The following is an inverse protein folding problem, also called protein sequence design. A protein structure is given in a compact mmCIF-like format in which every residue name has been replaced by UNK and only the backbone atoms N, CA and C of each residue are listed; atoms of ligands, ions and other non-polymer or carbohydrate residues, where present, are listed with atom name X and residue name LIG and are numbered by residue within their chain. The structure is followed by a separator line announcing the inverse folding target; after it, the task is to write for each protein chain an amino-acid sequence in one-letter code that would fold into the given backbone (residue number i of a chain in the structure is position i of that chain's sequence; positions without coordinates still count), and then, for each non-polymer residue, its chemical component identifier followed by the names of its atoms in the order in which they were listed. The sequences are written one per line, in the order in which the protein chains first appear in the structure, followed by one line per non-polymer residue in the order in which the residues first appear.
data_IF_886942143824
#
_entry.id   IF_886942143824
#
_cell.length_a   1.000
_cell.length_b   1.000
_cell.length_c   1.000
_cell.angle_alpha   90.00
_cell.angle_beta   90.00
_cell.angle_gamma   90.00
#
_symmetry.space_group_name_H-M   'P 1'
#
loop_
_entity.id
_entity.type
_entity.pdbx_description
1 polymer ?
#
# COMPACT_ATOMS: atom_id res chain seq x y z
N UNK A 1 -11.49 -0.89 -31.65
CA UNK A 1 -10.73 -1.83 -30.39
C UNK A 1 -9.90 -1.21 -29.66
N UNK A 2 -10.28 -0.26 -28.63
CA UNK A 2 -8.90 0.40 -28.21
C UNK A 2 -8.62 -0.29 -26.59
N UNK A 3 -7.48 -1.37 -26.53
CA UNK A 3 -8.03 -1.99 -25.28
C UNK A 3 -7.19 -1.01 -24.52
N UNK A 4 -7.23 -0.35 -23.10
CA UNK A 4 -7.07 0.64 -22.09
C UNK A 4 -5.37 -0.03 -22.28
N UNK A 5 -4.59 0.75 -22.38
CA UNK A 5 -2.96 0.61 -22.12
C UNK A 5 -3.33 0.68 -20.81
N UNK A 6 -3.51 -0.09 -19.47
CA UNK A 6 -2.39 -0.44 -18.53
C UNK A 6 -0.85 0.50 -18.71
N UNK A 7 -1.23 1.86 -17.73
CA UNK A 7 -0.13 2.12 -17.62
C UNK A 7 0.64 0.87 -16.35
N UNK A 8 1.54 -0.12 -17.43
CA UNK A 8 2.13 -0.68 -16.15
C UNK A 8 3.18 0.11 -15.12
N UNK A 9 2.84 0.84 -14.13
CA UNK A 9 4.04 1.21 -13.01
C UNK A 9 4.54 0.28 -12.84
N UNK A 10 5.98 -0.14 -13.53
CA UNK A 10 6.76 -1.00 -13.01
C UNK A 10 7.35 -0.46 -11.56
N UNK A 11 6.37 -1.51 -10.64
CA UNK A 11 6.89 -1.62 -9.40
C UNK A 11 8.24 -2.07 -8.93
N UNK A 12 9.09 -1.12 -9.75
CA UNK A 12 10.24 -1.30 -9.49
C UNK A 12 11.16 -0.74 -7.84
N UNK A 13 11.23 -1.77 -7.26
CA UNK A 13 12.18 -1.80 -5.67
C UNK A 13 13.27 -0.71 -6.30
N UNK A 14 13.48 -0.77 -7.37
CA UNK A 14 15.08 0.54 -7.66
C UNK A 14 14.44 1.01 -8.87
N UNK A 15 13.91 2.77 -8.67
CA UNK A 15 13.61 3.13 -9.88
C UNK A 15 14.54 3.38 -11.08
N UNK A 16 14.42 2.95 -12.27
CA UNK A 16 15.43 3.16 -13.66
C UNK A 16 15.78 4.96 -13.44
N UNK A 17 16.39 5.64 -13.46
CA UNK A 17 16.80 7.03 -12.88
C UNK A 17 15.95 7.41 -11.77
N UNK A 18 16.61 6.77 -10.48
CA UNK A 18 16.48 7.37 -9.30
C UNK A 18 15.13 7.66 -9.34
N UNK A 19 14.86 8.11 -7.45
CA UNK A 19 14.56 9.20 -6.91
C UNK A 19 15.17 10.65 -7.05
N UNK A 20 14.09 11.47 -7.26
CA UNK A 20 14.20 12.61 -7.45
C UNK A 20 15.73 13.07 -7.01
N UNK A 21 16.59 12.95 -7.67
CA UNK A 21 18.33 13.86 -7.34
C UNK A 21 19.17 12.76 -6.55
N UNK A 22 19.03 11.73 -6.58
CA UNK A 22 19.53 9.99 -6.20
C UNK A 22 19.33 9.10 -6.90
N UNK A 23 20.56 8.75 -7.94
CA UNK A 23 20.48 6.97 -8.76
C UNK A 23 21.45 6.17 -7.73
N UNK A 24 20.20 5.29 -7.86
CA UNK A 24 20.93 3.99 -6.80
C UNK A 24 21.39 3.23 -7.51
N UNK A 25 21.14 3.16 -9.41
CA UNK A 25 21.92 2.51 -10.15
C UNK A 25 23.42 2.58 -10.42
N UNK A 26 23.67 4.19 -10.68
CA UNK A 26 24.80 4.62 -10.83
C UNK A 26 25.68 4.75 -9.41
N UNK A 27 25.30 4.30 -8.11
CA UNK A 27 26.30 4.22 -6.79
C UNK A 27 26.76 5.41 -6.24
N UNK A 28 25.49 6.29 -6.53
CA UNK A 28 25.53 8.08 -6.15
C UNK A 28 25.15 7.82 -4.23
N UNK A 29 25.34 7.28 -3.57
CA UNK A 29 24.97 7.29 -1.99
C UNK A 29 25.18 8.43 -1.16
N UNK A 30 24.78 9.32 -1.44
CA UNK A 30 24.62 10.81 -0.19
C UNK A 30 23.93 10.50 0.65
N UNK A 31 24.34 10.78 2.23
CA UNK A 31 23.22 10.32 3.46
C UNK A 31 21.91 10.90 2.85
N UNK A 32 21.83 11.90 2.24
CA UNK A 32 20.68 12.38 2.18
C UNK A 32 19.60 11.87 1.11
N UNK A 33 19.89 10.92 0.97
CA UNK A 33 19.27 9.88 -0.27
C UNK A 33 18.58 8.46 0.54
N UNK A 34 19.23 8.26 1.58
CA UNK A 34 18.61 7.30 2.54
C UNK A 34 17.11 7.55 3.25
N UNK A 35 16.46 8.77 3.37
CA UNK A 35 15.15 9.21 3.48
C UNK A 35 14.47 8.80 2.65
N UNK A 36 14.76 9.51 1.29
CA UNK A 36 13.90 9.62 0.21
C UNK A 36 14.05 8.16 -0.39
N UNK A 37 14.91 6.96 -0.29
CA UNK A 37 14.32 5.83 -0.75
C UNK A 37 13.08 5.00 -0.13
N UNK A 38 13.92 5.28 1.06
CA UNK A 38 13.11 4.69 2.63
C UNK A 38 11.52 5.03 2.15
N UNK A 39 10.99 6.28 1.77
CA UNK A 39 9.68 6.73 1.33
C UNK A 39 9.40 6.18 0.09
N UNK A 40 9.97 5.94 -0.75
CA UNK A 40 9.71 5.66 -2.03
C UNK A 40 9.04 3.67 -1.67
N UNK A 41 10.15 2.92 -1.20
CA UNK A 41 9.85 1.88 -0.70
C UNK A 41 8.82 1.62 0.04
N UNK A 42 8.40 2.26 0.85
CA UNK A 42 7.27 2.38 2.07
C UNK A 42 6.16 2.59 1.10
N UNK A 43 5.59 3.93 -0.34
CA UNK A 43 4.97 3.94 -1.65
C UNK A 43 4.54 2.89 -1.89
N UNK A 44 5.31 1.84 -2.23
CA UNK A 44 5.15 0.37 -2.63
C UNK A 44 4.38 -0.33 -2.03
N UNK A 45 5.13 -0.82 -0.85
CA UNK A 45 4.80 -1.69 0.06
C UNK A 45 3.01 -1.24 0.43
N UNK A 46 2.59 0.21 0.49
CA UNK A 46 1.61 0.65 0.85
C UNK A 46 0.49 -0.15 0.13
N UNK A 47 1.27 0.46 -1.23
CA UNK A 47 0.43 0.05 -2.78
C UNK A 47 -0.17 -1.05 -2.98
N UNK A 48 0.84 -2.03 -2.16
CA UNK A 48 0.15 -3.92 -2.03
C UNK A 48 -0.35 -3.98 -0.86
N UNK A 49 -0.40 -3.69 0.06
CA UNK A 49 -1.25 -3.71 1.66
C UNK A 49 -2.75 -2.92 1.22
N UNK A 50 -2.49 -2.25 0.77
CA UNK A 50 -4.02 -1.53 0.28
C UNK A 50 -4.96 -2.26 -1.22
N UNK A 51 -4.21 -3.00 -1.98
CA UNK A 51 -4.76 -3.79 -2.76
C UNK A 51 -5.14 -5.06 -1.86
N UNK A 52 -4.11 -5.67 -1.35
CA UNK A 52 -4.81 -7.00 -0.62
C UNK A 52 -6.15 -6.49 -0.20
N UNK A 53 -5.89 -5.37 1.14
CA UNK A 53 -7.05 -5.02 1.86
C UNK A 53 -8.45 -4.57 0.99
N UNK A 54 -7.81 -4.10 -0.44
CA UNK A 54 -9.72 -4.16 -1.13
C UNK A 54 -10.14 -5.66 -1.93
N UNK A 55 -9.13 -6.34 -1.92
CA UNK A 55 -9.51 -7.90 -2.44
C UNK A 55 -10.55 -8.24 -1.16
N UNK A 56 -9.86 -8.16 -0.01
CA UNK A 56 -10.29 -8.92 1.26
C UNK A 56 -11.77 -7.86 1.52
N UNK A 57 -11.72 -7.15 1.50
CA UNK A 57 -13.35 -6.12 1.55
C UNK A 57 -14.09 -6.91 0.85
N UNK A 58 -14.10 -6.78 -0.41
CA UNK A 58 -15.10 -7.35 -1.81
C UNK A 58 -15.27 -8.70 -1.50
N UNK A 59 -14.27 -9.74 -0.85
CA UNK A 59 -14.97 -11.42 -0.77
C UNK A 59 -15.71 -11.13 0.80
N UNK A 60 -15.38 -10.16 1.64
CA UNK A 60 -16.19 -10.24 2.67
C UNK A 60 -17.78 -9.56 2.30
N UNK A 61 -17.95 -8.58 1.44
CA UNK A 61 -18.69 -8.02 1.46
C UNK A 61 -19.48 -9.37 0.59
N UNK A 62 -19.11 -9.69 -0.77
CA UNK A 62 -19.82 -11.05 -1.12
C UNK A 62 -20.21 -12.43 -0.17
N UNK A 63 -19.53 -12.39 0.75
CA UNK A 63 -20.14 -13.35 1.65
C UNK A 63 -20.91 -12.96 2.56
N UNK A 64 -21.36 -11.68 2.83
CA UNK A 64 -22.35 -11.40 3.91
C UNK A 64 -23.58 -11.22 2.68
N UNK A 65 -23.66 -10.66 1.40
CA UNK A 65 -24.54 -10.69 0.59
C UNK A 65 -24.73 -11.90 0.29
N UNK A 66 -24.57 -13.53 0.03
CA UNK A 66 -25.02 -14.49 0.29
C UNK A 66 -25.30 -15.24 1.64
N UNK A 67 -25.08 -14.67 2.53
CA UNK A 67 -25.55 -14.94 4.01
C UNK A 67 -27.25 -14.32 4.57
N UNK A 68 -26.89 -13.28 3.49
CA UNK A 68 -28.49 -12.76 3.32
C UNK A 68 -29.63 -13.25 2.50
N UNK A 69 -28.86 -13.75 1.47
CA UNK A 69 -29.69 -14.45 0.60
C UNK A 69 -30.28 -16.00 1.24
N UNK A 70 -29.63 -17.11 1.49
CA UNK A 70 -29.41 -18.01 1.99
C UNK A 70 -29.81 -17.69 2.95
N UNK A 71 -29.96 -17.33 4.00
CA UNK A 71 -30.50 -17.31 5.71
C UNK A 71 -29.21 -18.20 6.38
N UNK A 72 -28.46 -17.69 5.87
CA UNK A 72 -26.79 -18.63 6.33
C UNK A 72 -26.24 -17.65 7.59
N UNK A 73 -25.04 -17.52 8.50
CA UNK A 73 -24.56 -16.95 9.21
C UNK A 73 -24.01 -15.73 9.22
N UNK A 74 -24.59 -14.91 9.12
CA UNK A 74 -23.80 -13.43 8.55
C UNK A 74 -22.56 -12.71 9.22
N UNK A 75 -22.28 -13.68 10.50
CA UNK A 75 -21.33 -13.14 11.57
C UNK A 75 -19.93 -13.34 11.03
N UNK A 76 -19.49 -14.57 10.10
CA UNK A 76 -18.14 -14.46 9.30
C UNK A 76 -17.99 -13.46 8.40
N UNK A 77 -18.96 -13.37 7.96
CA UNK A 77 -18.72 -12.10 7.19
C UNK A 77 -18.11 -10.64 7.59
N UNK A 78 -19.27 -10.22 8.74
CA UNK A 78 -18.79 -8.90 9.52
C UNK A 78 -17.58 -9.32 10.15
N UNK A 79 -16.89 -10.22 10.74
CA UNK A 79 -15.92 -10.66 11.71
C UNK A 79 -14.46 -10.32 10.79
N UNK A 80 -14.61 -10.85 9.10
CA UNK A 80 -14.18 -10.61 8.05
C UNK A 80 -13.48 -9.30 7.58
N UNK A 81 -14.65 -8.60 7.34
CA UNK A 81 -14.67 -6.91 7.10
C UNK A 81 -14.03 -6.36 8.43
N UNK A 82 -14.40 -7.05 9.11
CA UNK A 82 -13.54 -5.73 10.81
C UNK A 82 -12.30 -6.02 10.78
N UNK A 83 -11.93 -7.04 10.59
CA UNK A 83 -10.13 -7.03 10.39
C UNK A 83 -9.63 -6.71 9.08
N UNK A 84 -9.68 -6.90 7.96
CA UNK A 84 -9.67 -6.15 7.10
C UNK A 84 -9.55 -4.23 7.59
N UNK A 85 -10.71 -4.01 7.86
CA UNK A 85 -10.86 -2.09 8.09
C UNK A 85 -9.41 -1.93 9.54
N UNK A 86 -9.36 -3.18 10.20
CA UNK A 86 -8.51 -2.62 11.26
C UNK A 86 -6.76 -3.29 10.85
N UNK A 87 -6.94 -4.06 10.09
CA UNK A 87 -5.47 -4.22 9.39
C UNK A 87 -5.22 -3.15 8.32
N UNK A 88 -6.20 -2.29 8.09
CA UNK A 88 -5.81 -0.93 6.77
C UNK A 88 -5.82 0.33 7.69
N UNK A 89 -5.83 0.04 8.79
CA UNK A 89 -6.37 1.17 9.93
C UNK A 89 -4.54 1.47 10.33
N UNK A 90 -4.06 0.03 10.98
CA UNK A 90 -3.15 0.13 11.91
C UNK A 90 -1.84 0.53 10.54
N UNK A 91 -2.11 -0.63 9.15
CA UNK A 91 -0.85 -0.04 8.31
C UNK A 91 -1.04 1.84 7.87
N UNK A 92 -1.73 2.07 7.90
CA UNK A 92 -2.34 3.61 7.76
C UNK A 92 -1.38 4.46 8.78
N UNK A 93 -1.65 4.23 9.84
CA UNK A 93 -1.14 4.47 11.00
C UNK A 93 0.54 4.73 10.92
N UNK A 94 0.91 3.12 10.93
CA UNK A 94 2.31 2.94 10.43
C UNK A 94 2.96 3.69 9.88
N UNK A 95 2.56 4.29 8.09
CA UNK A 95 3.04 5.03 7.10
C UNK A 95 3.23 6.69 8.14
N UNK A 96 2.22 6.91 8.70
CA UNK A 96 1.67 8.19 8.99
C UNK A 96 3.62 8.53 9.91
N UNK A 97 3.34 7.44 10.86
CA UNK A 97 4.45 7.57 12.12
C UNK A 97 5.59 7.80 10.95
N UNK A 98 6.21 6.91 10.36
CA UNK A 98 6.97 7.17 9.61
C UNK A 98 7.26 8.42 8.67
N UNK A 99 6.90 8.58 7.94
CA UNK A 99 6.56 10.43 7.31
C UNK A 99 6.51 10.89 8.48
N UNK A 100 6.19 11.02 9.54
CA UNK A 100 6.25 12.04 10.64
C UNK A 100 7.68 12.52 10.99
N UNK A 101 8.56 10.82 11.13
CA UNK A 101 9.84 10.97 11.40
C UNK A 101 10.53 11.66 10.15
N UNK A 102 10.16 10.86 9.05
CA UNK A 102 11.07 11.88 7.91
C UNK A 102 11.17 12.91 7.67
N UNK A 103 9.83 13.41 8.17
CA UNK A 103 9.93 15.06 8.27
C UNK A 103 10.75 15.77 9.31
N UNK A 104 10.59 14.92 10.13
CA UNK A 104 11.48 16.14 11.31
C UNK A 104 12.90 15.45 11.34
N UNK A 105 13.55 14.47 10.40
CA UNK A 105 14.79 14.37 10.38
C UNK A 105 15.45 15.08 9.38
N UNK A 106 14.73 15.06 8.32
CA UNK A 106 14.95 15.34 7.27
C UNK A 106 15.03 17.01 6.75
N UNK A 107 14.02 17.53 8.00
CA UNK A 107 14.44 19.51 8.55
C UNK A 107 13.68 20.28 7.46
N UNK A 108 12.41 19.18 6.53
CA UNK A 108 11.62 19.65 5.91
C UNK A 108 10.20 20.10 6.62
#
# INVERSE_FOLDING_TARGET
MGIPTAAAQTLSLIPEGGVAGCDFASGDLMARCVPLFIAHVIKVVFGFVGGVCLILILISGYRILLAVVSGGDKSTGFEMLRWAIIGFITSALTFFIIDFIISTIAGI
#
